data_IF_789083589298
#
_entry.id   IF_789083589298
#
_cell.length_a   1.000
_cell.length_b   1.000
_cell.length_c   1.000
_cell.angle_alpha   90.00
_cell.angle_beta   90.00
_cell.angle_gamma   90.00
#
_symmetry.space_group_name_H-M   'P 1'
#
loop_
_entity.id
_entity.type
_entity.pdbx_description
1 polymer ?
#
# COMPACT_ATOMS: atom_id res chain seq x y z
N UNK A 1 12.09 -5.72 -8.38
CA UNK A 1 11.03 -5.63 -7.90
C UNK A 1 9.52 -5.89 -8.13
N UNK A 2 8.59 -6.31 -7.11
CA UNK A 2 7.48 -6.43 -8.11
C UNK A 2 6.41 -5.37 -8.27
N UNK A 3 5.71 -5.60 -9.23
CA UNK A 3 4.78 -4.53 -9.71
C UNK A 3 3.11 -5.04 -9.14
N UNK A 4 2.83 -4.23 -8.81
CA UNK A 4 1.13 -4.63 -8.22
C UNK A 4 0.19 -3.69 -8.88
N UNK A 5 -1.07 -4.54 -9.67
CA UNK A 5 -1.81 -3.52 -10.22
C UNK A 5 -2.79 -3.29 -9.01
N UNK A 6 -3.31 -1.87 -8.86
CA UNK A 6 -4.64 -1.54 -7.93
C UNK A 6 -5.36 -0.54 -8.38
N UNK A 7 -6.58 -1.02 -7.69
CA UNK A 7 -7.62 0.51 -8.02
C UNK A 7 -8.07 1.13 -7.08
N UNK A 8 -7.86 2.17 -7.19
CA UNK A 8 -7.48 3.31 -6.09
C UNK A 8 -9.50 3.70 -6.49
N UNK A 9 -10.23 4.03 -4.72
CA UNK A 9 -11.18 4.29 -4.88
C UNK A 9 -12.04 3.69 -6.24
N UNK A 10 -11.90 2.53 -6.51
CA UNK A 10 -12.50 1.67 -7.45
C UNK A 10 -12.68 2.51 -8.95
N UNK A 11 -11.44 3.61 -9.24
CA UNK A 11 -12.59 4.77 -10.17
C UNK A 11 -10.65 4.30 -10.71
N UNK A 12 -9.13 4.37 -10.54
CA UNK A 12 -8.32 4.55 -11.11
C UNK A 12 -7.35 3.41 -11.42
N UNK A 13 -7.51 2.49 -12.39
CA UNK A 13 -6.12 1.64 -12.31
C UNK A 13 -5.27 2.53 -12.39
N UNK A 14 -4.34 1.93 -11.80
CA UNK A 14 -2.58 2.29 -11.35
C UNK A 14 -2.17 1.05 -11.16
N UNK A 15 -0.54 1.30 -11.43
CA UNK A 15 0.28 0.03 -10.68
C UNK A 15 1.61 0.55 -10.05
N UNK A 16 2.06 0.00 -9.02
CA UNK A 16 3.10 0.59 -8.09
C UNK A 16 4.33 -0.66 -7.82
N UNK A 17 5.58 -0.37 -7.73
CA UNK A 17 6.45 -1.27 -7.40
C UNK A 17 7.41 -1.38 -6.15
N UNK A 18 7.13 -2.23 -5.84
CA UNK A 18 7.59 -2.75 -4.30
C UNK A 18 8.90 -3.79 -4.69
N UNK A 19 9.87 -3.58 -3.52
CA UNK A 19 9.99 -5.17 -3.27
C UNK A 19 9.64 -5.79 -2.74
N UNK A 20 9.72 -7.44 -2.39
CA UNK A 20 9.12 -8.31 -2.04
C UNK A 20 8.50 -8.24 -0.74
N UNK A 21 9.68 -7.68 -0.22
CA UNK A 21 9.37 -8.11 1.29
C UNK A 21 8.45 -6.93 2.03
N UNK A 22 8.33 -5.58 0.83
CA UNK A 22 7.14 -5.04 1.49
C UNK A 22 5.58 -5.72 1.27
N UNK A 23 5.74 -6.27 -0.16
CA UNK A 23 4.41 -6.45 -0.74
C UNK A 23 3.86 -7.38 0.19
N UNK A 24 5.13 -8.36 0.71
CA UNK A 24 4.74 -9.00 2.08
C UNK A 24 4.00 -8.55 2.98
N UNK A 25 4.63 -7.86 3.95
CA UNK A 25 4.45 -7.09 5.00
C UNK A 25 3.10 -6.13 4.43
N UNK A 26 2.72 -5.66 3.31
CA UNK A 26 1.75 -5.32 2.85
C UNK A 26 0.59 -6.32 3.08
N UNK A 27 0.23 -7.26 2.84
CA UNK A 27 -0.31 -8.37 2.91
C UNK A 27 -0.54 -9.00 4.10
N UNK A 28 0.38 -8.66 4.97
CA UNK A 28 0.28 -9.32 6.30
C UNK A 28 -0.70 -8.09 7.25
N UNK A 29 -0.36 -6.76 7.01
CA UNK A 29 -1.29 -5.88 7.22
C UNK A 29 -2.41 -5.78 6.97
N UNK A 30 -2.87 -6.08 5.29
CA UNK A 30 -4.06 -6.02 5.25
C UNK A 30 -5.08 -7.21 5.59
N UNK A 31 -4.46 -8.43 5.97
CA UNK A 31 -5.00 -9.29 6.28
C UNK A 31 -5.16 -9.24 8.00
N UNK A 32 -4.27 -8.27 8.89
CA UNK A 32 -4.67 -8.10 9.83
C UNK A 32 -5.87 -7.26 10.26
N UNK A 33 -5.80 -5.98 9.54
CA UNK A 33 -7.04 -4.68 9.38
C UNK A 33 -8.12 -5.78 8.79
N UNK A 34 -7.82 -6.67 7.91
CA UNK A 34 -9.65 -7.38 7.59
C UNK A 34 -9.52 -6.44 6.43
N UNK A 35 -9.15 -6.19 5.83
CA UNK A 35 -9.44 -4.99 4.26
C UNK A 35 -8.40 -5.56 3.35
N UNK A 36 -8.46 -4.94 2.06
CA UNK A 36 -8.18 -5.86 1.00
C UNK A 36 -6.66 -4.47 0.68
N UNK A 37 -5.98 -5.03 0.27
CA UNK A 37 -4.71 -4.19 -0.61
C UNK A 37 -5.20 -3.24 -1.21
N UNK A 38 -6.01 -3.06 -2.09
CA UNK A 38 -6.98 -2.13 -2.63
C UNK A 38 -7.48 -1.20 -1.91
N UNK A 39 -7.68 -1.29 -0.83
CA UNK A 39 -8.45 -0.52 0.29
C UNK A 39 -7.48 -0.28 1.07
N UNK A 40 -6.13 -0.50 1.45
CA UNK A 40 -5.19 0.60 1.99
C UNK A 40 -4.75 1.04 1.26
N UNK A 41 -4.76 1.55 -0.09
CA UNK A 41 -3.61 1.55 -1.06
C UNK A 41 -4.97 3.10 -1.39
N UNK A 42 -5.65 2.55 -1.35
CA UNK A 42 -6.96 3.93 -1.72
C UNK A 42 -6.97 4.66 -0.44
N UNK A 43 -6.77 4.25 0.79
CA UNK A 43 -6.36 4.94 2.52
C UNK A 43 -4.80 6.00 1.74
N UNK A 44 -4.25 5.55 1.56
CA UNK A 44 -2.69 5.87 1.42
C UNK A 44 -2.69 7.13 0.53
N UNK A 45 -3.02 6.94 -0.76
CA UNK A 45 -3.30 7.67 -1.69
C UNK A 45 -4.22 8.70 -1.29
N UNK A 46 -5.35 8.94 -0.34
CA UNK A 46 -5.90 9.90 -0.13
C UNK A 46 -5.90 10.74 0.78
N UNK A 47 -4.67 10.28 1.64
CA UNK A 47 -4.01 10.95 2.61
C UNK A 47 -2.42 11.19 2.51
N UNK A 48 -1.56 10.40 1.05
CA UNK A 48 -0.45 11.32 0.66
C UNK A 48 -0.65 12.67 0.33
N UNK A 49 0.75 13.30 0.34
CA UNK A 49 0.79 14.65 -0.48
C UNK A 49 1.66 14.88 -1.59
N UNK A 50 2.89 15.15 -1.41
CA UNK A 50 3.57 15.23 -2.80
C UNK A 50 4.62 13.79 -2.94
N UNK A 51 4.67 12.68 -2.45
CA UNK A 51 5.29 12.13 -2.72
C UNK A 51 4.66 11.02 -3.15
N UNK A 52 5.62 10.10 -4.28
CA UNK A 52 4.73 9.17 -5.18
C UNK A 52 4.23 8.17 -4.41
N UNK A 53 3.01 7.46 -5.14
CA UNK A 53 2.59 6.26 -4.14
C UNK A 53 3.54 5.16 -3.21
N UNK A 54 4.14 4.59 -4.14
CA UNK A 54 5.15 3.89 -3.89
C UNK A 54 6.11 3.84 -2.79
N UNK A 55 6.72 5.92 -2.76
CA UNK A 55 6.80 5.47 -1.47
C UNK A 55 6.11 6.12 -0.52
N UNK A 56 4.83 6.34 -0.77
CA UNK A 56 3.46 6.50 0.76
C UNK A 56 3.40 4.91 0.80
N UNK A 57 3.31 3.79 0.30
CA UNK A 57 2.96 2.94 0.33
C UNK A 57 4.05 2.24 1.95
N UNK A 58 5.35 2.50 1.14
CA UNK A 58 6.55 1.86 2.14
C UNK A 58 6.43 2.55 2.95
N UNK A 59 6.84 3.88 3.40
CA UNK A 59 6.74 4.81 4.71
C UNK A 59 5.08 4.46 5.76
N UNK A 60 4.23 4.25 4.46
CA UNK A 60 2.75 3.15 5.66
C UNK A 60 3.06 1.99 5.90
N UNK A 61 3.96 0.90 5.54
CA UNK A 61 4.14 -0.36 5.86
C UNK A 61 5.29 -0.24 6.99
N UNK A 62 6.50 0.74 6.84
CA UNK A 62 7.25 1.05 8.13
C UNK A 62 6.61 1.17 9.08
N UNK A 63 5.87 2.65 8.96
CA UNK A 63 5.08 2.76 10.35
C UNK A 63 4.28 1.58 10.76
N UNK A 64 3.45 1.04 10.55
CA UNK A 64 2.45 -0.09 10.87
C UNK A 64 3.44 -1.01 11.55
N UNK A 65 4.27 -1.66 10.90
CA UNK A 65 5.49 -2.49 11.60
C UNK A 65 5.71 -2.15 12.80
N UNK A 66 6.11 -0.30 12.78
CA UNK A 66 6.95 0.13 13.98
C UNK A 66 5.97 0.23 14.97
N UNK A 67 4.51 -0.63 15.12
CA UNK A 67 3.41 -0.12 16.16
C UNK A 67 3.16 -1.66 16.71
N UNK A 68 4.10 -2.46 16.14
CA UNK A 68 3.67 -4.10 17.06
C UNK A 68 4.74 -4.72 17.53
#
# INVERSE_FOLDING_TARGET
MKKISVLIANRHATSISLEEEFVDALRQIAKLQKKSINDIITEIDATRQKENLSSAVRVYVLKEIQKI
#
